data_IF_197493790622
#
_entry.id   IF_197493790622
#
_cell.length_a   1.000
_cell.length_b   1.000
_cell.length_c   1.000
_cell.angle_alpha   90.00
_cell.angle_beta   90.00
_cell.angle_gamma   90.00
#
_symmetry.space_group_name_H-M   'P 1'
#
loop_
_entity.id
_entity.type
_entity.pdbx_description
1 polymer ?
#
# COMPACT_ATOMS: atom_id res chain seq x y z
N UNK A 1 -10.12 -15.53 -15.82
CA UNK A 1 -10.57 -14.38 -14.81
C UNK A 1 -9.17 -13.51 -15.35
N UNK A 2 -8.87 -12.40 -15.50
CA UNK A 2 -8.35 -11.20 -16.25
C UNK A 2 -6.84 -10.81 -14.87
N UNK A 3 -6.19 -11.22 -15.28
CA UNK A 3 -4.83 -11.28 -14.69
C UNK A 3 -4.75 -9.42 -13.98
N UNK A 4 -5.41 -8.22 -14.73
CA UNK A 4 -5.01 -6.84 -15.01
C UNK A 4 -6.38 -6.53 -13.80
N UNK A 5 -7.18 -7.21 -14.13
CA UNK A 5 -8.03 -6.26 -13.50
C UNK A 5 -7.77 -7.02 -12.32
N UNK A 6 -7.58 -8.07 -11.13
CA UNK A 6 -7.08 -8.47 -10.26
C UNK A 6 -6.05 -7.08 -10.06
N UNK A 7 -4.90 -6.94 -10.02
CA UNK A 7 -4.03 -6.09 -9.63
C UNK A 7 -4.61 -4.67 -10.10
N UNK A 8 -5.41 -3.94 -10.49
CA UNK A 8 -5.67 -2.56 -10.76
C UNK A 8 -6.69 -2.46 -9.35
N UNK A 9 -7.80 -3.72 -9.08
CA UNK A 9 -8.48 -3.97 -7.75
C UNK A 9 -7.72 -3.61 -6.57
N UNK A 10 -6.78 -4.53 -6.67
CA UNK A 10 -5.69 -4.54 -5.41
C UNK A 10 -4.71 -2.72 -5.22
N UNK A 11 -4.70 -2.36 -6.58
CA UNK A 11 -4.06 -1.24 -6.56
C UNK A 11 -5.06 -0.04 -6.24
N UNK A 12 -6.20 -0.26 -6.21
CA UNK A 12 -7.51 0.86 -5.67
C UNK A 12 -7.78 0.59 -4.20
N UNK A 13 -7.55 -0.63 -3.59
CA UNK A 13 -7.82 -0.81 -2.65
C UNK A 13 -6.65 -0.06 -1.58
N UNK A 14 -5.77 -0.59 -1.79
CA UNK A 14 -4.38 0.13 -1.27
C UNK A 14 -4.10 1.44 -1.12
N UNK A 15 -4.46 1.81 -2.73
CA UNK A 15 -4.87 4.19 -2.54
C UNK A 15 -6.20 4.19 -1.35
N UNK A 16 -7.15 3.56 -1.31
CA UNK A 16 -8.12 3.91 -0.32
C UNK A 16 -7.71 3.75 1.46
N UNK A 17 -6.52 3.07 1.15
CA UNK A 17 -6.06 2.26 2.51
C UNK A 17 -4.57 3.56 3.03
N UNK A 18 -4.04 3.75 2.23
CA UNK A 18 -3.46 5.29 2.02
C UNK A 18 -3.62 6.69 1.93
N UNK A 19 -4.69 6.60 1.54
CA UNK A 19 -5.62 8.49 1.29
C UNK A 19 -6.26 8.22 2.72
N UNK A 20 -6.35 9.69 2.43
CA UNK A 20 -6.78 10.18 3.79
C UNK A 20 -8.24 10.57 3.69
N UNK A 21 -8.64 10.87 2.28
CA UNK A 21 -9.77 11.05 2.14
C UNK A 21 -10.86 10.15 1.88
N UNK A 22 -11.92 9.98 2.53
CA UNK A 22 -12.87 8.98 2.97
C UNK A 22 -13.68 8.96 1.39
N UNK A 23 -13.96 9.86 0.81
CA UNK A 23 -14.41 10.09 -0.81
C UNK A 23 -13.67 9.36 -1.73
N UNK A 24 -14.29 8.58 -2.30
CA UNK A 24 -13.36 7.97 -3.49
C UNK A 24 -14.24 8.63 -4.50
N UNK A 25 -14.92 9.23 -4.85
CA UNK A 25 -15.07 10.00 -6.03
C UNK A 25 -14.49 11.61 -6.03
N UNK A 26 -13.54 12.45 -5.44
CA UNK A 26 -12.85 13.12 -4.75
C UNK A 26 -12.10 12.96 -4.95
N UNK A 27 -10.34 11.67 -4.62
CA UNK A 27 -9.81 11.09 -5.00
C UNK A 27 -9.47 10.83 -7.00
N UNK A 28 -8.33 12.56 -6.79
CA UNK A 28 -7.73 12.32 -8.44
C UNK A 28 -7.08 10.57 -8.77
N UNK A 29 -6.28 10.15 -7.71
CA UNK A 29 -5.55 9.28 -8.27
C UNK A 29 -6.42 8.02 -8.33
N UNK A 30 -7.47 7.69 -7.67
CA UNK A 30 -8.29 6.58 -8.14
C UNK A 30 -9.08 6.83 -9.53
N UNK A 31 -9.29 8.20 -9.70
CA UNK A 31 -9.85 8.39 -11.16
C UNK A 31 -9.02 8.15 -12.26
N UNK A 32 -7.71 8.62 -12.22
CA UNK A 32 -6.26 8.45 -13.04
C UNK A 32 -6.35 7.12 -13.07
N UNK A 33 -6.25 6.04 -12.11
CA UNK A 33 -5.33 4.47 -12.36
C UNK A 33 -6.92 3.88 -13.07
N UNK A 34 -8.17 4.35 -12.97
CA UNK A 34 -10.06 3.85 -13.57
C UNK A 34 -9.45 4.45 -15.32
N UNK A 35 -8.69 5.36 -15.44
CA UNK A 35 -8.63 5.94 -16.95
C UNK A 35 -7.76 5.26 -17.48
N UNK A 36 -6.42 4.91 -17.25
CA UNK A 36 -5.26 4.41 -17.71
C UNK A 36 -5.97 2.53 -17.48
N UNK A 37 -6.43 1.85 -16.55
CA UNK A 37 -7.12 0.91 -16.93
C UNK A 37 -7.70 0.34 -18.33
N UNK A 38 -8.55 1.69 -18.14
CA UNK A 38 -9.54 2.06 -19.51
C UNK A 38 -9.00 1.85 -20.56
N UNK A 39 -7.90 2.74 -20.57
CA UNK A 39 -6.91 2.83 -21.69
C UNK A 39 -6.70 2.11 -22.24
N UNK A 40 -6.32 1.29 -21.46
CA UNK A 40 -5.18 -0.22 -21.86
C UNK A 40 -5.94 -1.59 -21.92
N UNK A 41 -7.70 -1.30 -22.06
CA UNK A 41 -8.35 -2.06 -22.41
C UNK A 41 -8.61 -2.47 -23.56
N UNK A 42 -7.76 -3.41 -23.89
CA UNK A 42 -8.08 -4.41 -25.29
C UNK A 42 -8.20 -3.33 -26.95
N UNK A 43 -6.76 -3.12 -26.82
CA UNK A 43 -6.66 -2.01 -27.96
C UNK A 43 -5.99 -2.92 -29.13
N UNK A 44 -6.17 -3.62 -30.30
CA UNK A 44 -5.97 -4.84 -30.88
C UNK A 44 -4.65 -4.68 -31.75
N UNK A 45 -3.64 -3.35 -31.21
CA UNK A 45 -2.56 -3.08 -32.30
C UNK A 45 -1.72 -3.47 -31.37
N UNK A 46 -1.86 -3.60 -30.39
CA UNK A 46 -0.72 -3.92 -29.28
C UNK A 46 -1.03 -5.06 -28.35
N UNK A 47 -0.64 -6.30 -29.21
CA UNK A 47 -0.87 -7.82 -28.49
C UNK A 47 0.04 -8.00 -27.55
N UNK A 48 1.38 -7.17 -27.26
CA UNK A 48 1.90 -8.15 -26.09
C UNK A 48 2.55 -7.01 -24.95
N UNK A 49 3.42 -6.25 -25.75
CA UNK A 49 3.93 -5.13 -24.70
C UNK A 49 3.04 -4.23 -23.43
N UNK A 50 2.25 -3.53 -23.95
CA UNK A 50 1.23 -2.80 -23.49
C UNK A 50 0.78 -3.67 -22.26
N UNK A 51 -0.05 -4.84 -22.67
CA UNK A 51 -0.48 -5.38 -21.82
C UNK A 51 0.34 -5.40 -20.54
N UNK A 52 1.21 -5.79 -20.92
CA UNK A 52 2.70 -6.61 -19.89
C UNK A 52 2.75 -4.81 -18.91
N UNK A 53 3.12 -3.95 -19.90
CA UNK A 53 3.21 -2.61 -19.00
C UNK A 53 2.49 -2.50 -18.44
N UNK A 54 1.10 -2.06 -18.84
CA UNK A 54 0.03 -1.85 -17.84
C UNK A 54 0.32 -2.75 -16.23
N UNK A 55 0.60 -4.17 -16.39
CA UNK A 55 0.79 -4.73 -15.37
C UNK A 55 1.97 -4.44 -14.15
N UNK A 56 2.88 -4.56 -15.16
CA UNK A 56 4.39 -3.92 -14.18
C UNK A 56 4.29 -2.89 -13.54
N UNK A 57 3.39 -1.83 -14.27
CA UNK A 57 2.82 -0.33 -13.71
C UNK A 57 2.51 -0.17 -12.41
N UNK A 58 1.19 -1.20 -12.61
CA UNK A 58 0.08 -1.40 -11.53
C UNK A 58 0.97 -2.15 -10.58
N UNK A 59 1.70 -3.24 -10.94
CA UNK A 59 2.49 -3.72 -9.86
C UNK A 59 3.61 -3.34 -8.89
N UNK A 60 4.46 -2.27 -9.91
CA UNK A 60 5.40 -1.40 -8.85
C UNK A 60 4.48 -0.30 -8.36
N UNK A 61 3.70 0.23 -8.78
CA UNK A 61 2.52 1.69 -7.85
C UNK A 61 1.78 0.49 -6.24
N UNK A 62 1.54 -0.76 -6.65
CA UNK A 62 1.00 -1.46 -5.59
C UNK A 62 2.20 -1.76 -4.54
N UNK A 63 3.43 -2.14 -5.16
CA UNK A 63 4.53 -2.37 -4.22
C UNK A 63 4.78 -1.31 -3.24
N UNK A 64 4.97 0.27 -4.08
CA UNK A 64 5.31 1.64 -4.03
C UNK A 64 4.46 1.93 -2.35
N UNK A 65 2.86 1.52 -2.89
CA UNK A 65 2.20 2.24 -1.50
C UNK A 65 2.16 1.31 -0.52
N UNK A 66 2.54 0.30 -0.83
CA UNK A 66 2.46 -0.86 0.21
C UNK A 66 3.53 -0.48 1.27
N UNK A 67 4.83 -0.24 0.33
CA UNK A 67 6.08 -0.10 1.05
C UNK A 67 6.25 1.28 2.23
N UNK A 68 5.42 2.09 1.40
CA UNK A 68 4.86 3.47 2.04
C UNK A 68 4.02 3.02 3.48
N UNK A 69 3.10 2.36 3.39
CA UNK A 69 2.13 1.88 4.92
C UNK A 69 3.20 1.14 5.55
N UNK A 70 3.75 0.67 5.17
CA UNK A 70 4.95 -0.62 5.83
C UNK A 70 5.66 0.50 6.70
N UNK A 71 6.61 1.29 6.10
CA UNK A 71 7.61 2.73 6.68
C UNK A 71 6.68 3.34 7.59
N UNK A 72 5.51 3.84 7.22
CA UNK A 72 4.84 4.14 8.55
C UNK A 72 4.01 3.74 9.70
N UNK A 73 4.02 2.58 9.29
CA UNK A 73 3.98 1.32 10.39
C UNK A 73 4.95 1.08 11.42
N UNK A 74 6.24 1.12 10.80
CA UNK A 74 7.42 1.12 11.25
C UNK A 74 8.30 2.79 11.84
N UNK A 75 7.55 3.53 11.35
CA UNK A 75 8.09 4.72 11.66
C UNK A 75 7.45 4.77 12.98
N UNK A 76 5.99 4.73 12.49
CA UNK A 76 5.23 5.06 14.34
C UNK A 76 5.51 3.89 15.31
N UNK A 77 6.01 2.88 15.42
CA UNK A 77 6.69 1.75 16.32
C UNK A 77 7.89 2.03 16.54
N UNK A 78 8.97 2.76 15.67
CA UNK A 78 9.91 2.78 16.65
C UNK A 78 10.23 4.14 16.63
N UNK A 79 9.59 5.19 15.75
CA UNK A 79 10.47 6.28 15.80
C UNK A 79 9.07 7.12 16.17
N UNK A 80 9.28 8.37 16.68
CA UNK A 80 8.46 9.42 16.61
C UNK A 80 7.75 9.69 18.16
N UNK A 81 7.86 8.94 19.32
CA UNK A 81 6.79 8.34 20.11
C UNK A 81 7.56 9.69 21.57
N UNK A 82 8.73 10.20 21.09
CA UNK A 82 9.38 10.80 22.34
C UNK A 82 9.79 9.55 23.44
N UNK A 83 10.08 10.27 24.55
CA UNK A 83 10.58 9.37 25.71
C UNK A 83 9.37 7.62 25.99
N UNK A 84 10.19 6.89 25.78
CA UNK A 84 9.17 5.36 26.36
C UNK A 84 9.41 5.27 27.63
N UNK A 85 8.34 4.93 28.00
CA UNK A 85 8.38 4.05 29.98
C UNK A 85 9.31 3.09 29.50
N UNK A 86 9.92 2.61 30.75
CA UNK A 86 11.21 1.45 30.62
C UNK A 86 9.93 0.27 30.68
N UNK A 87 9.10 0.09 30.89
CA UNK A 87 7.66 -0.92 30.21
C UNK A 87 7.88 -1.15 28.63
N UNK A 88 6.98 0.24 28.37
CA UNK A 88 7.11 -0.28 27.11
C UNK A 88 8.50 -0.20 25.97
N UNK A 89 9.67 0.19 26.66
CA UNK A 89 11.25 -0.10 25.87
C UNK A 89 11.09 -1.64 26.33
N UNK A 90 11.13 -2.23 27.50
CA UNK A 90 11.33 -3.37 27.28
C UNK A 90 10.73 -4.24 26.81
N UNK A 91 9.28 -4.81 26.60
CA UNK A 91 8.17 -4.86 25.83
C UNK A 91 8.78 -4.46 23.93
N UNK A 92 9.09 -3.63 23.95
CA UNK A 92 9.50 -3.30 22.10
C UNK A 92 10.85 -3.99 22.16
N UNK A 93 11.55 -4.11 22.76
CA UNK A 93 13.16 -4.54 22.60
C UNK A 93 12.95 -6.80 22.83
N UNK A 94 11.84 -6.72 23.40
CA UNK A 94 11.79 -8.21 23.73
C UNK A 94 12.25 -8.38 25.42
N UNK A 95 12.36 -7.80 26.45
CA UNK A 95 12.58 -7.85 27.52
C UNK A 95 11.06 -7.95 28.67
N UNK A 96 11.01 -8.52 29.76
CA UNK A 96 10.05 -8.93 30.60
C UNK A 96 10.79 -7.95 31.98
N UNK A 97 10.12 -6.96 32.69
CA UNK A 97 10.09 -6.59 34.03
C UNK A 97 10.68 -7.74 34.87
N UNK A 98 11.15 -7.01 35.76
CA UNK A 98 11.58 -8.33 37.25
C UNK A 98 10.83 -8.53 37.53
N UNK A 99 9.46 -8.14 37.85
CA UNK A 99 8.10 -8.12 38.43
C UNK A 99 7.03 -8.62 37.46
N UNK A 100 7.10 -9.27 36.27
CA UNK A 100 6.53 -9.79 35.28
C UNK A 100 6.41 -11.51 35.81
N UNK A 101 5.40 -12.27 35.67
CA UNK A 101 5.22 -13.88 35.64
C UNK A 101 6.24 -14.03 34.46
N UNK A 102 7.14 -15.45 35.39
CA UNK A 102 7.89 -16.34 34.25
C UNK A 102 7.10 -16.96 33.38
#
# INVERSE_FOLDING_TARGET
MNSNIKIVRSLMQELRRVSQTKNTKENAMLHYVMEQAHAHKETSEVLCKAREELKNLAEMYLCYLKSQRACKDIHKQYAGKGERSIKETADLVGFKLPHDPK
#
